data_IF_137466186683
#
_entry.id   IF_137466186683
#
_cell.length_a   1.000
_cell.length_b   1.000
_cell.length_c   1.000
_cell.angle_alpha   90.00
_cell.angle_beta   90.00
_cell.angle_gamma   90.00
#
_symmetry.space_group_name_H-M   'P 1'
#
loop_
_entity.id
_entity.type
_entity.pdbx_description
1 polymer ?
#
# COMPACT_ATOMS: atom_id res chain seq x y z
N UNK A 1 5.22 -17.45 -20.11
CA UNK A 1 3.99 -17.62 -20.69
C UNK A 1 3.14 -16.85 -20.53
N UNK A 2 2.73 -15.97 -21.55
CA UNK A 2 1.89 -14.45 -21.67
C UNK A 2 0.53 -15.25 -21.86
N UNK A 3 -0.18 -15.42 -20.91
CA UNK A 3 -1.80 -15.83 -20.69
C UNK A 3 -2.33 -14.03 -21.28
N UNK A 4 -2.57 -13.65 -22.28
CA UNK A 4 -3.72 -12.63 -23.00
C UNK A 4 -4.77 -12.88 -21.46
N UNK A 5 -5.09 -11.74 -21.07
CA UNK A 5 -5.79 -11.38 -19.87
C UNK A 5 -7.51 -11.98 -19.92
N UNK A 6 -7.58 -12.88 -20.82
CA UNK A 6 -8.85 -13.61 -20.44
C UNK A 6 -9.31 -14.72 -18.95
N UNK A 7 -9.28 -14.27 -17.86
CA UNK A 7 -9.77 -14.66 -16.40
C UNK A 7 -10.54 -15.91 -17.35
N UNK A 8 -11.42 -15.55 -17.63
CA UNK A 8 -12.93 -16.28 -18.50
C UNK A 8 -12.30 -17.91 -19.22
N UNK A 9 -11.51 -17.62 -20.04
CA UNK A 9 -10.92 -19.04 -20.38
C UNK A 9 -10.88 -20.37 -19.46
N UNK A 10 -10.95 -21.30 -20.50
CA UNK A 10 -11.11 -22.61 -19.33
C UNK A 10 -9.62 -23.12 -18.58
N UNK A 11 -8.63 -22.87 -19.32
CA UNK A 11 -7.49 -22.71 -17.99
C UNK A 11 -7.25 -22.17 -16.91
N UNK A 12 -7.13 -20.86 -17.00
CA UNK A 12 -7.47 -19.41 -16.29
C UNK A 12 -8.52 -19.77 -14.89
N UNK A 13 -9.80 -20.52 -15.76
CA UNK A 13 -11.06 -20.91 -14.03
C UNK A 13 -10.28 -21.96 -14.11
N UNK A 14 -9.95 -23.25 -14.34
CA UNK A 14 -9.44 -24.28 -13.79
C UNK A 14 -8.74 -23.86 -12.67
N UNK A 15 -7.39 -23.64 -12.96
CA UNK A 15 -6.54 -23.25 -12.17
C UNK A 15 -6.48 -21.83 -11.06
N UNK A 16 -7.51 -21.19 -10.99
CA UNK A 16 -8.33 -20.44 -10.23
C UNK A 16 -9.13 -21.45 -8.86
N UNK A 17 -9.75 -22.44 -9.18
CA UNK A 17 -10.92 -23.38 -8.91
C UNK A 17 -10.06 -24.36 -7.73
N UNK A 18 -8.72 -24.26 -8.44
CA UNK A 18 -8.08 -25.42 -7.74
C UNK A 18 -6.65 -24.70 -6.51
N UNK A 19 -6.37 -23.38 -6.67
CA UNK A 19 -4.99 -23.07 -5.99
C UNK A 19 -6.10 -21.91 -4.57
N UNK A 20 -6.00 -21.83 -4.05
CA UNK A 20 -6.51 -21.13 -2.39
C UNK A 20 -5.91 -19.30 -2.84
N UNK A 21 -5.75 -19.09 -3.70
CA UNK A 21 -6.31 -17.69 -4.46
C UNK A 21 -4.93 -17.39 -5.74
N UNK A 22 -4.79 -15.87 -5.96
CA UNK A 22 -4.88 -15.67 -7.09
C UNK A 22 -4.08 -14.29 -7.21
N UNK A 23 -2.59 -13.91 -7.55
CA UNK A 23 -2.67 -12.58 -7.55
C UNK A 23 -2.50 -12.24 -9.10
N UNK A 24 -3.10 -11.38 -9.30
CA UNK A 24 -3.76 -10.71 -11.11
C UNK A 24 -2.69 -9.81 -11.35
N UNK A 25 -2.00 -9.64 -12.47
CA UNK A 25 -1.03 -8.80 -13.30
C UNK A 25 -1.60 -8.14 -14.02
N UNK A 26 -1.78 -6.91 -14.20
CA UNK A 26 -2.52 -6.48 -15.22
C UNK A 26 -0.98 -5.61 -16.61
N UNK A 27 -1.44 -5.93 -18.00
CA UNK A 27 -0.04 -5.32 -18.45
C UNK A 27 -0.92 -3.53 -18.71
N UNK A 28 -1.88 -2.71 -17.98
CA UNK A 28 -2.31 -1.54 -18.13
C UNK A 28 -1.81 -0.97 -17.00
N UNK A 29 -1.78 -1.68 -15.84
CA UNK A 29 -1.01 -1.45 -14.87
C UNK A 29 0.28 -0.77 -14.77
N UNK A 30 1.40 -2.23 -15.90
CA UNK A 30 2.74 -2.01 -16.16
C UNK A 30 3.20 -0.80 -17.05
N UNK A 31 1.93 -1.00 -18.29
CA UNK A 31 2.26 0.29 -18.61
C UNK A 31 2.05 1.97 -18.38
N UNK A 32 1.19 2.33 -17.37
CA UNK A 32 0.97 2.98 -16.34
C UNK A 32 2.09 3.14 -15.44
N UNK A 33 3.13 2.26 -15.19
CA UNK A 33 4.51 2.99 -14.37
C UNK A 33 4.28 2.39 -13.17
N UNK A 34 3.13 1.23 -12.72
CA UNK A 34 2.75 0.94 -11.36
C UNK A 34 3.06 -0.28 -11.62
N UNK A 35 4.11 -0.83 -10.51
CA UNK A 35 5.11 -1.55 -10.54
C UNK A 35 5.23 -2.24 -8.92
N UNK A 36 4.93 -3.77 -8.56
CA UNK A 36 4.30 -4.17 -9.09
C UNK A 36 2.78 -3.96 -10.09
N UNK A 37 2.56 -4.16 -11.10
CA UNK A 37 1.81 -4.36 -11.78
C UNK A 37 0.66 -5.68 -11.44
N UNK A 38 0.19 -5.35 -10.19
CA UNK A 38 -0.71 -6.19 -9.14
C UNK A 38 -2.21 -5.40 -9.28
N UNK A 39 -3.20 -5.76 -9.58
CA UNK A 39 -5.11 -5.33 -9.59
C UNK A 39 -4.82 -6.42 -8.45
N UNK A 40 -5.47 -5.28 -7.31
CA UNK A 40 -5.37 -5.36 -5.94
C UNK A 40 -7.15 -5.76 -5.98
N UNK A 41 -7.97 -5.18 -6.81
CA UNK A 41 -9.57 -5.65 -6.80
C UNK A 41 -9.92 -7.19 -7.26
N UNK A 42 -9.00 -7.56 -8.30
CA UNK A 42 -9.54 -9.02 -8.67
C UNK A 42 -8.28 -10.11 -8.16
N UNK A 43 -7.70 -9.70 -7.30
CA UNK A 43 -6.54 -10.45 -6.93
C UNK A 43 -6.94 -11.09 -5.14
N UNK A 44 -7.00 -12.16 -5.00
CA UNK A 44 -7.73 -13.02 -3.78
C UNK A 44 -7.03 -13.51 -3.38
N UNK A 45 -7.12 -13.79 -1.88
CA UNK A 45 -6.78 -15.14 -0.74
C UNK A 45 -7.90 -15.90 -0.38
N UNK A 46 -7.58 -16.91 -0.33
CA UNK A 46 -8.85 -17.57 0.41
C UNK A 46 -8.74 -17.80 1.66
N UNK A 47 -7.03 -17.79 1.96
CA UNK A 47 -6.82 -17.90 3.33
C UNK A 47 -6.73 -16.35 4.17
N UNK A 48 -6.53 -15.60 3.54
CA UNK A 48 -7.05 -14.26 3.70
C UNK A 48 -6.34 -13.94 5.01
N UNK A 49 -7.26 -12.98 6.08
CA UNK A 49 -6.48 -12.31 7.35
C UNK A 49 -5.95 -13.31 8.33
N UNK A 50 -6.03 -15.01 7.92
CA UNK A 50 -5.87 -15.70 8.83
C UNK A 50 -4.45 -15.91 9.04
N UNK A 51 -3.59 -15.83 7.57
CA UNK A 51 -2.31 -15.69 7.53
C UNK A 51 -1.68 -14.22 7.40
N UNK A 52 -1.92 -13.35 8.37
CA UNK A 52 -1.23 -11.91 8.17
C UNK A 52 -0.72 -12.03 9.88
N UNK A 53 0.30 -11.15 9.72
CA UNK A 53 0.46 -10.77 11.17
C UNK A 53 -0.31 -9.93 11.82
N UNK A 54 -0.28 -9.49 13.54
CA UNK A 54 -1.39 -9.05 13.80
C UNK A 54 -1.15 -7.42 13.63
N UNK A 55 0.17 -6.88 13.32
CA UNK A 55 0.24 -5.83 12.87
C UNK A 55 -0.47 -5.14 11.34
N UNK A 56 -0.37 -5.90 10.20
CA UNK A 56 -0.47 -6.15 9.03
C UNK A 56 -2.23 -6.51 8.86
N UNK A 57 -2.57 -7.55 9.28
CA UNK A 57 -4.18 -7.43 10.01
C UNK A 57 -5.19 -5.90 10.39
N UNK A 58 -4.22 -5.53 11.47
CA UNK A 58 -4.69 -4.24 11.60
C UNK A 58 -4.57 -3.14 11.14
N UNK A 59 -3.90 -2.90 10.07
CA UNK A 59 -3.34 -1.52 9.25
C UNK A 59 -3.44 -1.50 8.29
N UNK A 60 -4.13 -3.00 7.47
CA UNK A 60 -4.12 -3.26 5.99
C UNK A 60 -5.49 -3.06 5.54
N UNK A 61 -5.95 -2.72 6.21
CA UNK A 61 -7.72 -2.69 6.10
C UNK A 61 -8.16 -1.59 5.18
N UNK A 62 -7.87 -0.11 5.98
CA UNK A 62 -7.78 1.22 5.34
C UNK A 62 -7.15 1.01 4.08
N UNK A 63 -6.13 0.48 3.54
CA UNK A 63 -5.37 0.88 2.19
C UNK A 63 -5.91 0.11 0.90
N UNK A 64 -6.70 -0.86 1.16
CA UNK A 64 -7.72 -2.22 0.07
C UNK A 64 -8.97 -1.01 0.09
N UNK A 65 -9.22 -0.21 0.94
CA UNK A 65 -10.92 0.42 0.82
C UNK A 65 -10.34 1.82 -0.14
N UNK A 66 -9.62 2.32 0.29
CA UNK A 66 -8.56 3.76 -0.48
C UNK A 66 -8.21 3.35 -2.15
N UNK A 67 -7.58 2.28 -2.20
CA UNK A 67 -7.50 1.90 -3.59
C UNK A 67 -8.56 1.20 -4.27
N UNK A 68 -9.58 0.98 -3.74
CA UNK A 68 -10.80 0.73 -4.47
C UNK A 68 -11.97 1.72 -4.99
N UNK A 69 -12.17 2.77 -3.85
CA UNK A 69 -12.43 4.05 -3.60
C UNK A 69 -11.90 4.72 -5.28
N UNK A 70 -10.46 4.96 -5.04
CA UNK A 70 -9.67 5.45 -6.14
C UNK A 70 -9.91 5.02 -7.49
N UNK A 71 -10.08 3.89 -7.37
CA UNK A 71 -10.53 3.08 -9.17
C UNK A 71 -11.67 3.48 -9.60
N UNK A 72 -12.68 3.56 -8.66
CA UNK A 72 -13.94 4.25 -9.19
C UNK A 72 -14.25 5.39 -9.68
N UNK A 73 -13.79 6.12 -8.29
CA UNK A 73 -13.69 7.63 -8.37
C UNK A 73 -12.46 8.09 -9.81
N UNK A 74 -11.60 7.64 -10.25
CA UNK A 74 -10.77 7.53 -11.27
C UNK A 74 -11.56 7.53 -12.40
N UNK A 75 -12.42 6.84 -12.11
CA UNK A 75 -12.81 6.33 -13.77
C UNK A 75 -13.97 7.32 -14.09
N UNK A 76 -14.80 7.94 -13.13
CA UNK A 76 -15.87 9.12 -13.14
C UNK A 76 -14.69 10.28 -13.67
N UNK A 77 -13.66 10.86 -12.56
CA UNK A 77 -12.93 11.81 -12.69
C UNK A 77 -12.35 12.10 -14.35
N UNK A 78 -12.85 11.30 -15.16
CA UNK A 78 -12.46 11.24 -16.05
C UNK A 78 -13.76 11.93 -17.24
N UNK A 79 -14.23 12.45 -16.68
CA UNK A 79 -15.87 12.89 -17.13
C UNK A 79 -16.42 13.76 -17.01
N UNK A 80 -16.00 14.47 -15.26
CA UNK A 80 -16.37 15.37 -14.73
C UNK A 80 -15.15 16.68 -14.90
N UNK A 81 -16.11 18.12 -15.11
CA UNK A 81 -15.15 18.71 -15.23
C UNK A 81 -14.52 19.84 -14.01
N UNK A 82 -16.05 19.44 -13.31
CA UNK A 82 -15.85 19.93 -11.73
C UNK A 82 -16.36 18.74 -10.93
N UNK A 83 -15.23 18.50 -9.99
CA UNK A 83 -15.20 17.52 -8.85
C UNK A 83 -15.71 18.49 -7.37
N UNK A 84 -16.64 18.32 -6.41
CA UNK A 84 -16.18 18.73 -5.45
C UNK A 84 -15.17 18.34 -4.37
N UNK A 85 -14.41 19.12 -3.79
CA UNK A 85 -13.36 19.20 -2.74
C UNK A 85 -13.12 18.21 -2.10
N UNK A 86 -14.41 17.30 -1.24
CA UNK A 86 -14.00 15.78 -0.92
C UNK A 86 -13.79 14.63 -1.83
N UNK A 87 -14.19 14.53 -3.10
CA UNK A 87 -14.19 14.04 -3.94
C UNK A 87 -12.68 13.93 -4.86
N UNK A 88 -12.23 15.36 -4.43
CA UNK A 88 -11.05 15.85 -4.99
C UNK A 88 -9.67 15.26 -4.12
N UNK A 89 -10.11 15.57 -2.72
CA UNK A 89 -9.15 15.01 -1.38
C UNK A 89 -8.78 13.21 -1.89
N UNK A 90 -10.43 12.64 -2.02
CA UNK A 90 -9.68 11.52 -1.87
C UNK A 90 -9.20 10.60 -2.95
N UNK A 91 -9.67 11.53 -4.24
CA UNK A 91 -8.41 11.34 -5.51
C UNK A 91 -6.84 11.18 -4.89
N UNK A 92 -6.85 12.83 -4.89
CA UNK A 92 -5.02 12.63 -4.28
C UNK A 92 -4.99 12.05 -2.93
N UNK A 93 -5.08 11.63 -2.19
CA UNK A 93 -5.03 10.45 -1.12
C UNK A 93 -4.96 9.10 -1.66
N UNK A 94 -5.58 8.58 -2.80
CA UNK A 94 -5.73 7.43 -3.83
C UNK A 94 -4.93 7.11 -4.29
N UNK A 95 -4.13 8.68 -4.80
CA UNK A 95 -2.74 8.52 -6.04
C UNK A 95 -1.50 8.59 -5.18
N UNK A 96 -1.29 9.25 -3.78
CA UNK A 96 -0.37 8.96 -2.98
C UNK A 96 -0.12 7.30 -2.44
N UNK A 97 -1.65 6.83 -2.34
CA UNK A 97 -1.52 5.79 -1.77
C UNK A 97 -0.82 4.42 -2.78
N UNK A 98 -1.46 4.71 -3.97
CA UNK A 98 -1.07 3.68 -5.57
C UNK A 98 0.49 3.90 -6.17
N UNK A 99 1.19 4.90 -5.31
CA UNK A 99 2.56 5.72 -5.29
C UNK A 99 3.56 4.96 -4.79
N UNK A 100 2.86 5.06 -3.24
CA UNK A 100 3.60 4.29 -1.84
C UNK A 100 3.36 2.64 -2.27
N UNK A 101 2.48 2.00 -2.88
CA UNK A 101 2.43 0.89 -3.45
C UNK A 101 3.41 0.12 -4.66
N UNK A 102 4.17 1.14 -4.99
CA UNK A 102 5.22 0.58 -6.03
C UNK A 102 6.63 0.59 -5.38
N UNK A 103 7.08 -0.58 -5.67
CA UNK A 103 8.15 -1.08 -5.02
C UNK A 103 9.20 -1.42 -6.19
N UNK A 104 10.41 -1.90 -5.95
CA UNK A 104 11.77 -1.77 -7.34
C UNK A 104 11.62 -3.18 -6.52
N UNK A 105 12.14 -3.69 -8.31
CA UNK A 105 12.50 -5.30 -8.19
C UNK A 105 13.45 -5.70 -7.37
N UNK A 106 13.57 -6.83 -6.97
CA UNK A 106 14.56 -7.13 -5.74
C UNK A 106 14.48 -6.40 -4.55
N UNK A 107 13.46 -5.66 -4.54
CA UNK A 107 13.97 -4.89 -2.72
C UNK A 107 12.95 -5.13 -1.71
N UNK A 108 12.92 -6.24 -1.20
CA UNK A 108 11.57 -6.75 -0.22
C UNK A 108 11.80 -5.67 0.81
N UNK A 109 11.01 -5.55 1.37
CA UNK A 109 10.05 -4.46 2.52
C UNK A 109 9.85 -5.74 3.69
N UNK A 110 11.16 -5.10 4.94
CA UNK A 110 10.56 -5.88 6.48
C UNK A 110 9.02 -5.91 6.58
N UNK A 111 8.40 -6.80 7.77
CA UNK A 111 6.95 -5.95 8.37
C UNK A 111 6.78 -5.13 8.39
N UNK A 112 8.04 -4.38 9.24
CA UNK A 112 7.95 -3.09 10.60
C UNK A 112 8.00 -2.27 9.22
N UNK A 113 8.62 -2.09 8.44
CA UNK A 113 8.96 -1.34 6.92
C UNK A 113 7.14 -0.79 6.52
N UNK A 114 7.19 -2.16 5.68
CA UNK A 114 5.60 -2.01 5.40
C UNK A 114 4.80 -1.44 6.70
N UNK A 115 4.74 -2.00 7.66
CA UNK A 115 3.46 -1.61 8.48
C UNK A 115 3.50 0.28 9.01
N UNK A 116 5.11 0.12 8.96
CA UNK A 116 5.24 2.06 9.04
C UNK A 116 4.73 2.99 8.09
N UNK A 117 4.56 1.97 6.54
CA UNK A 117 4.23 2.85 5.47
C UNK A 117 2.99 2.97 5.03
N UNK A 118 2.27 1.84 5.08
CA UNK A 118 0.85 1.47 5.58
C UNK A 118 0.22 2.37 6.66
N UNK A 119 0.94 2.37 7.81
CA UNK A 119 0.40 3.23 9.18
C UNK A 119 0.40 5.07 8.60
N UNK A 120 1.68 5.56 7.98
CA UNK A 120 1.58 6.76 7.96
C UNK A 120 0.39 7.09 6.51
N UNK A 121 0.27 6.09 5.70
CA UNK A 121 -0.51 6.44 4.44
C UNK A 121 -2.18 6.43 5.24
N UNK A 122 -2.74 5.37 6.37
CA UNK A 122 -3.63 5.09 6.83
C UNK A 122 -4.03 6.90 7.84
N UNK A 123 -2.87 7.41 8.75
CA UNK A 123 -3.05 8.63 9.43
C UNK A 123 -3.04 9.69 8.62
N UNK A 124 -2.85 9.65 7.40
CA UNK A 124 -2.70 10.86 6.51
C UNK A 124 -1.69 11.58 6.60
N UNK A 125 -0.19 11.03 6.92
CA UNK A 125 0.73 11.65 7.20
C UNK A 125 1.30 11.81 5.50
N UNK A 126 0.87 11.39 4.44
CA UNK A 126 0.98 11.49 3.15
C UNK A 126 0.05 12.58 2.45
N UNK A 127 -0.71 12.89 2.85
CA UNK A 127 -1.51 14.07 2.27
C UNK A 127 -1.59 15.47 1.59
N UNK A 128 -0.39 16.08 2.37
CA UNK A 128 0.07 17.36 2.00
C UNK A 128 1.02 16.54 1.73
N UNK A 129 1.94 15.69 0.81
CA UNK A 129 2.68 15.53 -0.03
C UNK A 129 2.47 15.25 -1.46
N UNK A 130 3.70 15.83 -2.41
CA UNK A 130 3.51 15.83 -3.40
C UNK A 130 3.72 14.22 -4.03
N UNK A 131 2.63 13.71 -4.87
CA UNK A 131 3.47 12.43 -5.05
C UNK A 131 4.67 11.90 -5.72
N UNK A 132 5.47 12.71 -6.33
CA UNK A 132 6.35 12.56 -6.56
C UNK A 132 7.73 12.05 -5.28
N UNK A 133 7.48 12.59 -4.06
CA UNK A 133 7.77 13.15 -2.70
C UNK A 133 7.63 12.06 -1.90
N UNK A 134 6.29 11.23 -2.27
CA UNK A 134 6.28 9.77 -1.54
C UNK A 134 7.21 8.92 -1.28
N UNK A 135 7.52 8.18 -2.39
CA UNK A 135 8.75 6.79 -2.37
C UNK A 135 10.06 7.61 -1.35
N UNK A 136 10.28 9.09 -1.93
CA UNK A 136 11.39 9.83 -0.98
C UNK A 136 11.08 9.95 0.51
N UNK A 137 10.07 10.18 0.66
CA UNK A 137 9.61 10.36 2.01
C UNK A 137 9.28 8.81 3.05
N UNK A 138 8.95 7.93 2.14
CA UNK A 138 8.85 6.31 2.47
C UNK A 138 10.27 6.00 2.82
N UNK A 139 11.19 6.40 1.80
CA UNK A 139 12.80 5.74 2.43
C UNK A 139 13.38 6.44 3.51
N UNK A 140 13.24 7.94 3.09
CA UNK A 140 13.68 8.62 4.49
C UNK A 140 13.13 8.17 5.94
N UNK A 141 12.04 7.76 5.16
CA UNK A 141 11.00 7.81 6.94
C UNK A 141 11.78 6.14 7.73
N UNK A 142 12.11 5.31 6.32
CA UNK A 142 12.60 3.75 7.34
C UNK A 142 13.66 4.35 7.63
N UNK A 143 14.70 5.00 7.04
CA UNK A 143 15.89 5.02 7.54
C UNK A 143 16.05 5.82 8.87
N UNK A 144 15.09 7.05 8.73
CA UNK A 144 15.56 7.27 10.62
C UNK A 144 14.48 6.62 11.21
N UNK A 145 13.73 5.65 10.99
CA UNK A 145 13.14 4.64 11.94
C UNK A 145 14.23 3.45 12.50
N UNK A 146 14.92 3.16 11.25
CA UNK A 146 16.20 2.09 11.64
C UNK A 146 17.12 3.06 12.32
N UNK A 147 17.43 4.11 12.40
CA UNK A 147 18.45 4.81 13.03
C UNK A 147 18.11 5.17 14.90
N UNK A 148 17.16 5.37 14.80
CA UNK A 148 16.28 5.93 16.58
C UNK A 148 15.49 4.72 17.17
N UNK A 149 15.09 4.10 16.03
CA UNK A 149 14.11 2.92 16.60
C UNK A 149 14.40 1.10 16.33
N UNK A 150 15.88 1.54 15.85
CA UNK A 150 16.08 -0.72 15.25
C UNK A 150 15.60 -1.30 16.01
N UNK A 151 15.93 -1.19 17.13
CA UNK A 151 15.37 -2.61 18.03
C UNK A 151 13.76 -2.74 18.22
N UNK A 152 13.03 -1.78 18.20
CA UNK A 152 11.69 -2.00 17.83
C UNK A 152 11.43 -2.48 16.75
N UNK A 153 11.85 -1.64 15.83
CA UNK A 153 11.88 -2.24 14.40
C UNK A 153 12.00 -3.95 13.87
N UNK A 154 13.31 -4.74 15.16
CA UNK A 154 13.35 -5.90 15.02
C UNK A 154 13.14 -6.52 15.99
N UNK A 155 11.67 -6.10 16.80
CA UNK A 155 11.19 -6.71 17.66
C UNK A 155 9.57 -6.65 16.86
N UNK A 156 9.21 -6.11 15.93
CA UNK A 156 8.00 -6.14 15.10
C UNK A 156 8.35 -7.07 14.01
N UNK A 157 10.06 -7.24 13.80
CA UNK A 157 9.80 -8.49 12.73
C UNK A 157 9.87 -9.33 13.17
N UNK A 158 10.24 -9.99 14.58
CA UNK A 158 10.45 -11.16 14.98
C UNK A 158 8.99 -11.54 15.34
N UNK A 159 7.93 -10.62 16.04
CA UNK A 159 7.01 -10.83 16.61
C UNK A 159 5.62 -10.58 15.66
N UNK A 160 5.30 -9.71 14.79
CA UNK A 160 4.30 -9.07 13.98
C UNK A 160 3.49 -8.18 14.62
N UNK A 161 3.83 -8.57 16.08
CA UNK A 161 2.78 -8.26 17.11
C UNK A 161 2.39 -6.70 16.92
N UNK A 162 1.31 -6.05 17.04
CA UNK A 162 0.61 -4.84 17.16
C UNK A 162 -0.06 -4.08 18.55
N UNK A 163 0.96 -3.00 19.15
CA UNK A 163 0.04 -2.85 20.67
C UNK A 163 0.09 -1.30 20.47
N UNK A 164 -0.50 -0.65 21.79
CA UNK A 164 -0.68 0.96 22.09
C UNK A 164 0.97 1.43 21.99
N UNK A 165 2.35 1.25 22.24
CA UNK A 165 3.56 1.04 22.92
C UNK A 165 3.88 1.28 21.36
N UNK A 166 3.48 0.11 20.22
CA UNK A 166 4.46 0.21 18.92
C UNK A 166 3.25 2.06 17.81
N UNK A 167 2.22 1.79 18.44
CA UNK A 167 1.32 2.96 17.60
C UNK A 167 1.82 4.16 18.12
N UNK A 168 1.75 4.48 19.70
CA UNK A 168 2.75 5.46 19.85
C UNK A 168 4.09 6.25 19.80
N UNK A 169 4.91 4.96 19.37
CA UNK A 169 6.36 5.07 18.41
C UNK A 169 6.15 5.89 17.37
N UNK A 170 5.42 4.96 16.43
CA UNK A 170 5.25 5.26 14.98
C UNK A 170 4.88 6.06 14.85
N UNK A 171 3.33 6.82 16.01
CA UNK A 171 2.85 8.11 15.50
C UNK A 171 3.99 9.36 16.28
N UNK A 172 4.52 9.42 17.28
CA UNK A 172 6.10 10.51 17.42
C UNK A 172 6.94 10.43 16.45
N UNK A 173 7.56 9.24 16.37
CA UNK A 173 8.39 9.33 15.17
C UNK A 173 7.97 9.71 14.06
N UNK A 174 6.81 9.96 13.48
CA UNK A 174 6.48 10.27 12.33
C UNK A 174 5.97 11.86 12.14
N UNK A 175 5.63 12.14 13.51
CA UNK A 175 5.56 13.47 13.73
C UNK A 175 7.04 14.38 14.12
N UNK A 176 8.07 13.69 14.73
CA UNK A 176 9.26 14.01 14.79
C UNK A 176 9.62 14.12 13.26
N UNK A 177 9.81 13.23 12.50
CA UNK A 177 10.47 12.92 10.85
C UNK A 177 9.83 13.97 10.16
N UNK A 178 8.69 14.15 10.35
CA UNK A 178 7.90 15.42 9.23
C UNK A 178 8.30 16.84 9.52
N UNK A 179 8.82 17.29 10.80
CA UNK A 179 9.46 18.42 11.53
C UNK A 179 10.87 18.75 10.59
N UNK A 180 11.72 17.77 10.13
CA UNK A 180 12.70 17.59 9.71
C UNK A 180 12.68 18.42 8.24
N UNK A 181 11.46 18.00 7.47
CA UNK A 181 11.35 18.83 6.02
C UNK A 181 12.36 18.17 5.12
N UNK A 182 12.80 16.64 5.36
CA UNK A 182 14.30 16.89 4.82
C UNK A 182 13.88 15.49 3.47
N UNK A 183 13.07 15.50 2.89
CA UNK A 183 12.56 14.81 1.81
C UNK A 183 12.14 15.30 0.31
#
# INVERSE_FOLDING_TARGET
>A
MLFRSDVSAFVPTNVISITDGQIFLETDLFNAGIRPAVNAGISVSRVGGAAQTKIVKKLSGGVKLALAQFRELAAFAQFASDLDPATRAQLDRGQRVTELMKQAQYAPLSIAELALSVYAAEKGYLDDLAVNKVLPFEKGLHAFMHQNHGELMKKIVATGDWNNEIEATFKSSLDEYKKTGSW
#
